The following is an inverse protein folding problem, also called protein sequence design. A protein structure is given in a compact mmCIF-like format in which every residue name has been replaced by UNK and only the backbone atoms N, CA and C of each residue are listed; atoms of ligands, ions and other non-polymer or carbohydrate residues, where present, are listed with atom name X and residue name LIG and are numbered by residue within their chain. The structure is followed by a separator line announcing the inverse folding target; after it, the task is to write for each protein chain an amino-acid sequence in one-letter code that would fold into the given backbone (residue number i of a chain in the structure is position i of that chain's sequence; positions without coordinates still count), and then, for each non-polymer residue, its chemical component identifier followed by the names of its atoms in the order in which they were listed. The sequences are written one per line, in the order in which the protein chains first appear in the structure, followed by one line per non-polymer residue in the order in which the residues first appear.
data_IF_018297882911
#
_entry.id   IF_018297882911
#
_cell.length_a   1.000
_cell.length_b   1.000
_cell.length_c   1.000
_cell.angle_alpha   90.00
_cell.angle_beta   90.00
_cell.angle_gamma   90.00
#
_symmetry.space_group_name_H-M   'P 1'
#
loop_
_entity.id
_entity.type
_entity.pdbx_description
1 polymer ?
#
# COMPACT_ATOMS: atom_id res chain seq x y z
N UNK A 1 45.93 -0.05 -13.47
CA UNK A 1 46.05 -1.17 -12.82
C UNK A 1 46.31 -1.19 -11.50
N UNK A 2 45.43 -2.21 -10.64
CA UNK A 2 44.53 -3.58 -11.08
C UNK A 2 43.65 -3.53 -10.07
N UNK A 3 42.37 -3.55 -10.55
CA UNK A 3 41.53 -4.71 -10.38
C UNK A 3 41.30 -5.43 -8.90
N UNK A 4 39.71 -5.18 -8.78
CA UNK A 4 38.89 -6.09 -7.71
C UNK A 4 39.04 -7.29 -7.90
N UNK A 5 39.21 -8.01 -6.53
CA UNK A 5 38.51 -9.41 -5.55
C UNK A 5 38.64 -9.57 -4.65
N UNK A 6 37.82 -10.14 -3.85
CA UNK A 6 36.53 -11.14 -4.16
C UNK A 6 35.72 -11.01 -3.17
N UNK A 7 34.28 -11.10 -2.81
CA UNK A 7 32.95 -11.93 -2.50
C UNK A 7 33.94 -12.70 -1.19
N UNK A 8 33.49 -12.71 0.31
CA UNK A 8 33.52 -13.61 0.69
C UNK A 8 32.16 -14.39 1.06
N UNK A 9 32.29 -15.24 0.46
CA UNK A 9 31.36 -16.48 0.52
C UNK A 9 31.27 -17.17 1.99
N UNK A 10 29.98 -17.25 2.29
CA UNK A 10 28.96 -18.09 3.50
C UNK A 10 30.51 -19.11 3.80
N UNK A 11 30.78 -18.76 4.84
CA UNK A 11 31.58 -19.59 5.29
C UNK A 11 31.13 -20.71 6.21
N UNK A 12 31.55 -21.87 6.11
CA UNK A 12 30.68 -23.36 6.42
C UNK A 12 30.57 -22.62 8.36
N UNK A 13 29.16 -22.94 9.04
CA UNK A 13 29.08 -22.74 9.89
C UNK A 13 29.72 -24.53 10.25
N UNK A 14 30.73 -24.14 11.71
CA UNK A 14 31.10 -25.08 12.69
C UNK A 14 29.96 -25.87 13.19
N UNK A 15 29.85 -27.07 12.77
CA UNK A 15 28.70 -28.62 13.58
C UNK A 15 29.14 -27.91 14.88
N UNK A 16 30.20 -27.90 15.61
CA UNK A 16 30.16 -27.34 17.25
C UNK A 16 29.97 -26.12 17.41
N UNK A 17 29.48 -25.15 16.93
CA UNK A 17 28.58 -24.06 17.22
C UNK A 17 27.25 -24.06 17.58
N UNK A 18 26.67 -25.20 16.32
CA UNK A 18 25.13 -25.27 16.41
C UNK A 18 24.96 -26.06 17.55
N UNK A 19 25.77 -26.95 17.75
CA UNK A 19 25.24 -27.97 19.37
C UNK A 19 24.93 -26.86 20.15
N UNK A 20 26.18 -25.98 20.74
CA UNK A 20 26.05 -25.42 21.60
C UNK A 20 24.39 -24.23 21.51
N UNK A 21 24.20 -23.57 20.39
CA UNK A 21 23.34 -22.62 20.43
C UNK A 21 22.01 -23.25 20.38
N UNK A 22 22.05 -24.86 19.86
CA UNK A 22 20.51 -25.41 20.31
C UNK A 22 20.05 -25.64 21.86
N UNK A 23 21.94 -26.49 22.75
CA UNK A 23 21.50 -26.59 23.76
C UNK A 23 21.07 -25.26 25.11
N UNK A 24 21.64 -24.13 24.25
CA UNK A 24 21.11 -23.10 25.25
C UNK A 24 19.87 -22.08 24.38
N UNK A 25 19.46 -22.33 23.22
CA UNK A 25 17.85 -22.44 22.80
C UNK A 25 16.98 -23.07 23.25
N UNK A 26 17.23 -24.59 23.65
CA UNK A 26 16.46 -25.27 24.66
C UNK A 26 15.85 -24.78 25.58
N UNK A 27 17.59 -24.55 26.53
CA UNK A 27 17.26 -24.35 27.79
C UNK A 27 16.10 -23.23 27.85
N UNK A 28 16.24 -22.08 27.24
CA UNK A 28 15.66 -20.92 27.15
C UNK A 28 14.29 -21.38 26.33
N UNK A 29 14.10 -22.17 25.73
CA UNK A 29 12.98 -22.46 25.70
C UNK A 29 12.09 -23.30 26.56
N UNK A 30 12.83 -24.20 27.17
CA UNK A 30 12.37 -24.61 28.66
C UNK A 30 11.82 -24.09 29.43
N UNK A 31 12.82 -22.89 29.66
CA UNK A 31 12.59 -22.05 30.51
C UNK A 31 11.32 -20.94 30.14
N UNK A 32 11.00 -20.53 29.23
CA UNK A 32 9.81 -19.72 28.36
C UNK A 32 8.55 -20.66 28.51
N UNK A 33 8.63 -22.32 28.43
CA UNK A 33 7.40 -23.07 28.64
C UNK A 33 7.43 -23.24 29.58
N UNK A 34 8.28 -23.28 30.53
CA UNK A 34 7.89 -23.41 32.00
C UNK A 34 7.20 -22.22 33.03
N UNK A 35 7.82 -20.88 31.96
CA UNK A 35 6.81 -19.46 33.11
C UNK A 35 5.58 -19.47 32.30
N UNK A 36 5.70 -19.87 30.99
CA UNK A 36 4.67 -19.81 30.45
C UNK A 36 3.01 -21.16 31.21
N UNK A 37 3.75 -22.04 31.07
CA UNK A 37 2.39 -22.99 32.09
C UNK A 37 2.46 -22.48 33.63
N UNK A 38 3.32 -21.98 34.59
CA UNK A 38 3.02 -20.91 35.40
C UNK A 38 1.95 -20.07 35.25
N UNK A 39 2.20 -19.33 34.08
CA UNK A 39 1.44 -18.04 34.09
C UNK A 39 0.05 -18.78 33.57
N UNK A 40 -0.53 -19.71 33.28
CA UNK A 40 -1.80 -20.47 32.65
C UNK A 40 -1.89 -21.13 34.18
N UNK A 41 -1.26 -21.52 35.19
CA UNK A 41 -2.09 -21.63 36.44
C UNK A 41 -2.22 -20.98 37.08
N UNK A 42 -1.61 -19.99 37.41
CA UNK A 42 -2.00 -18.13 37.92
C UNK A 42 -3.21 -18.01 37.42
N UNK A 43 -3.19 -17.82 35.91
CA UNK A 43 -4.63 -17.30 35.60
C UNK A 43 -5.64 -18.10 35.82
N UNK A 44 -5.72 -19.37 35.79
CA UNK A 44 -6.26 -20.45 36.56
C UNK A 44 -7.00 -20.51 37.47
N UNK A 45 -5.89 -20.31 38.05
CA UNK A 45 -6.29 -19.71 40.13
C UNK A 45 -6.85 -18.57 40.43
N UNK A 46 -6.53 -17.35 39.11
CA UNK A 46 -7.17 -16.43 39.58
C UNK A 46 -8.70 -16.45 39.14
N UNK A 47 -9.08 -16.91 38.31
CA UNK A 47 -10.08 -17.78 37.44
C UNK A 47 -11.14 -18.61 38.80
N UNK A 48 -10.60 -19.74 39.12
CA UNK A 48 -10.95 -20.49 40.43
C UNK A 48 -10.86 -19.56 41.31
N UNK A 49 -10.49 -18.43 41.86
CA UNK A 49 -10.80 -17.82 43.26
C UNK A 49 -11.84 -16.52 42.85
N UNK A 50 -11.80 -16.15 41.85
CA UNK A 50 -13.10 -15.01 41.41
C UNK A 50 -14.24 -16.00 40.95
N UNK A 51 -14.40 -16.92 40.61
CA UNK A 51 -15.47 -17.92 40.42
C UNK A 51 -16.16 -18.21 41.25
N UNK A 52 -15.78 -18.43 42.98
CA UNK A 52 -16.13 -18.39 44.35
C UNK A 52 -17.11 -17.37 44.91
N UNK A 53 -16.45 -15.99 44.73
CA UNK A 53 -17.57 -14.44 44.80
C UNK A 53 -17.87 -14.61 43.51
N UNK A 54 -19.33 -15.30 43.48
CA UNK A 54 -20.78 -14.41 42.44
C UNK A 54 -21.19 -13.46 44.08
N UNK A 55 -20.26 -12.46 43.78
CA UNK A 55 -21.07 -11.05 43.70
C UNK A 55 -21.59 -10.61 42.50
N UNK A 56 -22.95 -10.37 42.11
CA UNK A 56 -23.56 -10.54 40.76
C UNK A 56 -23.16 -8.83 40.09
N UNK A 57 -21.75 -8.67 39.27
CA UNK A 57 -20.94 -7.87 39.25
C UNK A 57 -21.66 -8.02 37.00
N UNK A 58 -22.12 -7.93 37.05
CA UNK A 58 -22.74 -7.96 35.74
C UNK A 58 -22.13 -7.43 34.71
N UNK A 59 -20.80 -7.83 33.66
CA UNK A 59 -19.83 -7.27 33.21
C UNK A 59 -20.68 -5.65 32.82
N UNK A 60 -19.86 -4.63 33.07
CA UNK A 60 -20.56 -3.18 32.87
C UNK A 60 -20.38 -3.04 31.51
N UNK A 61 -21.77 -2.38 30.99
CA UNK A 61 -21.57 -2.46 29.12
C UNK A 61 -20.11 -1.87 29.34
N UNK A 62 -18.95 -1.98 28.10
CA UNK A 62 -17.90 -1.48 27.71
C UNK A 62 -18.63 -0.48 27.24
N UNK A 63 -18.34 0.71 27.93
CA UNK A 63 -18.13 2.10 27.01
C UNK A 63 -17.76 2.58 25.75
N UNK A 64 -18.21 3.34 24.51
CA UNK A 64 -18.09 3.56 23.46
C UNK A 64 -16.41 4.23 23.33
N UNK A 65 -16.38 5.10 24.28
CA UNK A 65 -14.91 5.83 24.81
C UNK A 65 -14.02 4.64 24.75
N UNK A 66 -14.29 3.70 25.61
CA UNK A 66 -13.19 2.04 26.25
C UNK A 66 -13.19 1.39 24.45
N UNK A 67 -13.92 1.43 24.00
CA UNK A 67 -13.84 0.45 22.65
C UNK A 67 -12.74 1.64 21.69
N UNK A 68 -13.02 2.77 21.44
CA UNK A 68 -12.26 3.86 20.72
C UNK A 68 -10.93 3.87 21.38
N UNK A 69 -10.54 3.84 22.65
CA UNK A 69 -9.46 3.02 22.99
C UNK A 69 -8.59 2.45 23.22
N UNK A 70 -9.64 1.14 23.16
CA UNK A 70 -8.70 0.07 23.03
C UNK A 70 -8.09 -0.24 21.37
N UNK A 71 -9.08 0.53 20.58
CA UNK A 71 -8.96 0.31 18.64
C UNK A 71 -8.00 1.62 18.92
N UNK A 72 -7.80 2.74 19.29
CA UNK A 72 -6.24 3.49 19.05
C UNK A 72 -5.14 3.13 19.87
N UNK A 73 -5.09 2.37 20.54
CA UNK A 73 -4.08 1.69 21.56
C UNK A 73 -2.72 1.05 20.70
N UNK A 74 -3.62 0.27 19.53
CA UNK A 74 -2.32 -0.18 18.67
C UNK A 74 -1.60 0.29 17.73
N UNK A 75 -2.06 2.34 17.66
CA UNK A 75 -1.99 2.73 16.20
C UNK A 75 -0.54 3.57 16.83
N UNK A 76 0.01 3.95 16.08
CA UNK A 76 1.34 4.81 16.46
C UNK A 76 0.51 6.50 16.67
N UNK A 77 0.06 7.18 16.85
CA UNK A 77 -0.51 8.48 17.74
C UNK A 77 -1.60 7.83 18.01
N UNK A 78 -1.78 7.48 19.60
CA UNK A 78 -3.38 6.99 19.93
C UNK A 78 -4.01 8.70 20.36
N UNK A 79 -3.53 9.43 21.11
CA UNK A 79 -4.21 10.83 21.40
C UNK A 79 -4.71 11.36 20.14
N UNK A 80 -4.30 11.36 18.72
CA UNK A 80 -5.01 11.90 17.87
C UNK A 80 -5.83 10.62 16.96
N UNK A 81 -5.41 9.54 17.39
CA UNK A 81 -6.33 8.61 16.65
C UNK A 81 -8.09 8.73 17.77
N UNK A 82 -8.08 8.85 18.97
CA UNK A 82 -8.93 8.94 20.04
C UNK A 82 -9.81 10.24 19.64
N UNK A 83 -8.72 11.68 19.64
CA UNK A 83 -9.27 12.42 19.32
C UNK A 83 -10.46 13.01 18.20
N UNK A 84 -9.76 12.22 16.96
CA UNK A 84 -10.45 12.74 15.56
C UNK A 84 -11.63 11.71 15.46
N UNK A 85 -11.68 10.28 15.84
CA UNK A 85 -13.01 9.76 15.95
C UNK A 85 -13.45 9.73 17.00
N UNK A 86 -13.75 10.57 18.05
CA UNK A 86 -14.11 11.14 19.32
C UNK A 86 -15.18 12.56 18.05
N UNK A 87 -14.43 13.11 17.44
CA UNK A 87 -14.80 14.24 17.20
C UNK A 87 -15.87 14.15 15.93
N UNK A 88 -15.17 13.27 15.02
CA UNK A 88 -16.04 12.62 13.64
C UNK A 88 -17.09 11.54 13.93
N UNK A 89 -17.46 10.71 14.99
CA UNK A 89 -18.22 9.87 14.86
C UNK A 89 -19.96 11.06 15.88
N UNK A 90 -19.57 12.24 15.89
CA UNK A 90 -20.84 12.83 16.69
C UNK A 90 -21.15 12.21 17.75
N UNK A 91 -22.75 12.19 17.31
CA UNK A 91 -23.37 11.29 18.25
C UNK A 91 -23.95 9.99 18.56
N UNK A 92 -23.25 9.32 17.20
CA UNK A 92 -22.84 8.19 16.75
C UNK A 92 -22.64 7.06 18.31
N UNK A 93 -23.02 6.61 18.85
CA UNK A 93 -23.41 5.95 19.54
C UNK A 93 -22.76 4.35 19.69
N UNK A 94 -22.04 3.85 18.43
CA UNK A 94 -21.88 2.71 17.65
C UNK A 94 -20.60 2.35 18.34
N UNK A 95 -20.38 1.25 19.08
CA UNK A 95 -19.06 0.63 19.71
C UNK A 95 -18.44 -0.51 18.62
N UNK A 96 -19.19 -0.44 17.47
CA UNK A 96 -18.47 -1.58 16.32
C UNK A 96 -17.31 -1.14 15.95
N UNK A 97 -16.54 -1.81 16.42
CA UNK A 97 -14.59 -1.98 15.35
C UNK A 97 -15.06 -1.69 14.46
N UNK A 98 -15.58 -2.16 13.15
CA UNK A 98 -15.53 -2.22 11.51
C UNK A 98 -16.22 -0.42 11.06
N UNK A 99 -16.71 -0.23 11.85
CA UNK A 99 -17.80 1.49 11.72
C UNK A 99 -17.31 2.41 12.68
N UNK A 100 -16.18 2.25 13.44
CA UNK A 100 -15.25 3.02 14.35
C UNK A 100 -13.77 2.85 13.28
N UNK A 101 -13.76 1.91 12.79
CA UNK A 101 -12.38 2.01 11.40
C UNK A 101 -12.73 2.72 10.03
N UNK A 102 -14.08 2.78 9.84
CA UNK A 102 -14.88 3.38 8.54
C UNK A 102 -14.97 4.73 8.87
N UNK A 103 -14.75 5.07 10.18
CA UNK A 103 -14.87 6.60 10.57
C UNK A 103 -13.17 7.16 10.35
N UNK A 104 -12.36 6.54 11.04
CA UNK A 104 -10.91 6.55 10.59
C UNK A 104 -10.30 6.65 9.60
N UNK A 105 -11.17 6.05 8.43
CA UNK A 105 -10.61 6.12 7.12
C UNK A 105 -11.41 7.41 6.11
N UNK A 106 -12.54 7.74 6.83
CA UNK A 106 -13.03 9.37 5.98
C UNK A 106 -12.59 10.18 6.83
N UNK A 107 -12.03 10.14 7.78
CA UNK A 107 -11.02 11.34 8.87
C UNK A 107 -9.67 11.52 7.90
N UNK A 108 -9.10 10.68 7.53
CA UNK A 108 -8.63 10.50 7.12
C UNK A 108 -8.03 11.11 5.59
N UNK A 109 -9.26 10.85 4.65
CA UNK A 109 -9.89 11.27 3.56
C UNK A 109 -9.96 12.92 3.82
N UNK A 110 -11.24 13.45 4.59
CA UNK A 110 -11.11 15.06 4.70
C UNK A 110 -10.02 15.98 5.19
N UNK A 111 -8.65 14.82 5.80
CA UNK A 111 -7.61 15.24 6.36
C UNK A 111 -6.78 15.33 4.90
N UNK A 112 -6.46 14.59 4.30
CA UNK A 112 -5.89 14.95 2.60
C UNK A 112 -6.30 16.12 2.05
N UNK A 113 -8.33 15.78 2.05
CA UNK A 113 -8.31 16.51 1.02
C UNK A 113 -8.76 18.29 1.52
N UNK A 114 -8.28 18.31 2.75
CA UNK A 114 -8.13 19.87 3.49
C UNK A 114 -7.08 20.39 2.71
N UNK A 115 -5.70 18.95 3.07
CA UNK A 115 -4.25 19.74 2.89
C UNK A 115 -3.88 19.76 0.95
N UNK A 116 -4.69 18.82 0.09
CA UNK A 116 -4.23 19.04 -0.80
C UNK A 116 -4.77 20.75 -1.52
N UNK A 117 -5.76 21.53 -0.87
CA UNK A 117 -6.01 22.61 -1.02
C UNK A 117 -4.99 24.00 -0.79
N UNK A 118 -4.04 23.49 0.00
CA UNK A 118 -2.82 24.13 0.98
C UNK A 118 -1.94 24.18 -0.55
N UNK A 119 -1.86 23.59 -1.30
CA UNK A 119 -0.90 23.32 -2.60
C UNK A 119 -1.31 24.39 -3.16
N UNK A 120 -2.26 25.07 -3.77
CA UNK A 120 -2.99 26.58 -4.14
C UNK A 120 -2.79 27.89 -3.46
N UNK A 121 -2.15 27.82 -2.27
CA UNK A 121 -2.11 28.99 -1.47
C UNK A 121 -0.70 29.20 -1.12
N UNK A 122 -0.01 28.40 -2.12
CA UNK A 122 1.54 29.35 -1.96
C UNK A 122 1.60 30.07 -3.10
N UNK A 123 2.45 31.26 -2.52
CA UNK A 123 3.15 32.01 -3.48
C UNK A 123 4.50 31.35 -3.99
N UNK A 124 4.22 31.13 -6.05
CA UNK A 124 5.06 30.51 -6.67
C UNK A 124 5.86 31.88 -7.28
N UNK A 125 7.10 32.20 -7.05
CA UNK A 125 7.87 33.12 -7.63
C UNK A 125 8.17 32.35 -9.21
N UNK A 126 7.54 33.01 -10.39
CA UNK A 126 7.70 32.76 -12.14
C UNK A 126 8.78 32.17 -12.68
N UNK A 127 10.11 32.35 -11.85
CA UNK A 127 11.28 31.15 -12.23
C UNK A 127 11.67 29.95 -11.58
N UNK A 128 10.47 29.98 -10.40
CA UNK A 128 11.05 28.22 -9.81
C UNK A 128 10.17 27.50 -9.91
N UNK A 129 10.27 26.84 -11.20
CA UNK A 129 9.76 26.21 -12.20
C UNK A 129 9.97 24.59 -10.98
N UNK A 130 11.20 24.32 -10.48
CA UNK A 130 11.13 23.30 -9.85
C UNK A 130 10.16 23.18 -8.53
N UNK A 131 9.68 24.43 -7.73
CA UNK A 131 8.74 24.10 -6.66
C UNK A 131 7.46 24.28 -7.07
N UNK A 132 7.45 24.76 -9.15
CA UNK A 132 6.03 24.35 -9.45
C UNK A 132 5.92 23.25 -9.79
N UNK A 133 6.47 22.35 -10.40
CA UNK A 133 6.47 20.75 -10.06
C UNK A 133 6.74 20.25 -9.17
N UNK A 134 7.22 20.66 -7.95
CA UNK A 134 7.19 19.44 -7.08
C UNK A 134 5.53 20.27 -6.28
N UNK A 135 4.74 21.08 -6.18
CA UNK A 135 3.59 21.12 -6.13
C UNK A 135 2.45 20.62 -6.82
N UNK A 136 2.42 19.92 -8.08
CA UNK A 136 1.98 19.54 -9.30
C UNK A 136 1.91 18.20 -9.20
N UNK A 137 3.36 17.49 -8.56
CA UNK A 137 3.64 16.17 -8.08
C UNK A 137 2.78 15.81 -6.30
N UNK A 138 2.72 16.43 -5.59
CA UNK A 138 1.76 16.80 -4.42
C UNK A 138 0.12 16.73 -4.89
N UNK A 139 -0.14 17.49 -5.34
CA UNK A 139 -1.68 17.53 -5.37
C UNK A 139 -2.13 15.92 -6.52
N UNK A 140 -0.66 15.70 -7.05
CA UNK A 140 -1.11 14.32 -8.36
C UNK A 140 -0.99 12.87 -6.83
N UNK A 141 0.09 13.15 -5.89
CA UNK A 141 0.06 12.01 -4.72
C UNK A 141 -1.13 12.13 -3.54
N UNK A 142 -1.57 13.01 -3.69
CA UNK A 142 -2.32 13.64 -2.50
C UNK A 142 -4.24 13.04 -3.01
N UNK A 143 -3.94 13.06 -4.82
CA UNK A 143 -5.57 12.44 -5.21
C UNK A 143 -5.19 10.86 -5.04
N UNK A 144 -3.91 10.50 -5.65
CA UNK A 144 -3.56 9.34 -5.67
C UNK A 144 -4.04 8.48 -4.26
N UNK A 145 -3.78 8.99 -3.22
CA UNK A 145 -3.81 8.84 -0.97
C UNK A 145 -5.85 8.57 -1.17
N UNK A 146 -5.57 9.75 -1.47
CA UNK A 146 -7.48 9.58 -1.50
C UNK A 146 -8.03 8.79 -2.39
N UNK A 147 -7.69 8.27 -3.56
CA UNK A 147 -8.03 7.43 -4.14
C UNK A 147 -7.76 5.57 -3.53
N UNK A 148 -6.57 5.55 -2.75
CA UNK A 148 -6.46 4.71 -2.17
C UNK A 148 -7.24 4.37 -0.54
N UNK A 149 -7.85 5.43 -0.51
CA UNK A 149 -8.07 5.49 0.97
C UNK A 149 -10.04 5.40 0.61
N UNK A 150 -10.37 5.74 -0.35
CA UNK A 150 -11.80 5.34 -0.98
C UNK A 150 -12.07 3.59 -1.50
N UNK A 151 -10.74 3.80 -2.16
CA UNK A 151 -10.85 1.89 -2.18
C UNK A 151 -11.05 1.10 -1.40
N UNK A 152 -10.28 1.42 0.12
CA UNK A 152 -10.10 0.76 1.51
C UNK A 152 -11.59 1.42 1.99
N UNK A 153 -12.48 1.74 1.91
CA UNK A 153 -13.73 2.17 2.30
C UNK A 153 -14.85 1.82 1.49
N UNK A 154 -14.73 1.19 -0.07
CA UNK A 154 -15.56 0.39 -0.46
C UNK A 154 -15.36 -0.89 -0.26
N UNK A 155 -14.03 -1.62 0.63
CA UNK A 155 -14.12 -3.07 0.73
C UNK A 155 -14.46 -3.15 2.19
N UNK A 156 -15.04 -2.14 3.13
CA UNK A 156 -15.33 -1.87 4.12
C UNK A 156 -17.28 -1.62 4.28
N UNK A 157 -17.38 -1.71 2.72
CA UNK A 157 -19.10 -2.28 2.32
C UNK A 157 -19.52 -3.27 3.28
N UNK A 158 -20.63 -3.57 3.75
CA UNK A 158 -21.69 -4.61 3.72
C UNK A 158 -22.05 -5.61 2.88
N UNK A 159 -21.37 -6.32 2.37
CA UNK A 159 -22.12 -7.18 1.22
C UNK A 159 -22.91 -8.44 1.97
N UNK A 160 -24.04 -8.96 1.04
CA UNK A 160 -24.81 -9.33 1.66
C UNK A 160 -24.32 -11.28 1.33
N UNK A 161 -23.82 -11.68 2.62
CA UNK A 161 -23.62 -12.63 2.49
C UNK A 161 -22.49 -13.53 2.58
N UNK A 162 -21.45 -12.17 2.63
CA UNK A 162 -19.81 -12.36 2.75
C UNK A 162 -19.46 -11.52 3.83
N UNK A 163 -18.18 -12.73 4.53
CA UNK A 163 -17.83 -11.63 5.77
C UNK A 163 -17.28 -10.34 5.49
N UNK A 164 -17.61 -9.81 6.79
CA UNK A 164 -17.18 -7.90 6.14
C UNK A 164 -15.51 -8.25 5.59
N UNK A 165 -14.31 -8.87 6.50
CA UNK A 165 -13.38 -9.14 6.62
C UNK A 165 -12.96 -10.69 6.52
N UNK A 166 -11.74 -10.66 5.21
CA UNK A 166 -10.95 -11.84 5.10
C UNK A 166 -9.56 -11.84 4.78
N UNK A 167 -9.37 -12.21 4.61
CA UNK A 167 -7.47 -12.48 4.16
C UNK A 167 -6.96 -11.61 3.27
N UNK A 168 -7.59 -11.28 2.43
CA UNK A 168 -7.69 -11.03 0.74
C UNK A 168 -8.03 -9.47 1.20
N UNK A 169 -9.02 -8.49 2.23
CA UNK A 169 -9.50 -7.91 2.15
C UNK A 169 -8.09 -6.98 3.17
N UNK A 170 -8.07 -7.67 3.89
CA UNK A 170 -6.59 -6.95 4.96
C UNK A 170 -5.47 -6.74 4.24
N UNK A 171 -5.17 -7.93 3.27
CA UNK A 171 -4.01 -7.62 2.33
C UNK A 171 -3.95 -6.58 1.24
N UNK A 172 -5.34 -5.99 0.64
CA UNK A 172 -5.42 -4.80 -0.11
C UNK A 172 -5.98 -3.53 0.73
N UNK A 173 -6.25 -3.95 2.25
CA UNK A 173 -6.38 -2.24 2.74
C UNK A 173 -5.00 -2.43 3.35
N UNK A 174 -4.12 -2.91 3.63
CA UNK A 174 -2.85 -2.71 4.18
C UNK A 174 -2.20 -2.18 2.80
N UNK A 175 -2.23 -3.02 2.14
CA UNK A 175 -1.47 -2.26 0.48
C UNK A 175 -2.01 -0.70 0.28
N UNK A 176 -3.06 -0.37 0.50
CA UNK A 176 -3.84 0.96 -0.23
C UNK A 176 -3.06 1.88 0.69
N UNK A 177 -3.58 1.57 2.14
CA UNK A 177 -2.85 2.73 3.11
C UNK A 177 -1.76 2.71 3.17
N UNK A 178 -0.35 1.42 3.52
CA UNK A 178 0.84 1.51 2.95
C UNK A 178 0.79 2.79 1.99
N UNK A 179 0.44 2.30 0.55
CA UNK A 179 0.43 3.65 -0.81
C UNK A 179 0.04 4.93 -0.04
N UNK A 180 -0.75 5.24 0.53
CA UNK A 180 -1.12 6.22 0.88
C UNK A 180 -0.70 6.64 1.89
N UNK A 181 0.41 6.41 3.07
CA UNK A 181 1.16 7.19 3.72
C UNK A 181 2.42 7.46 3.04
N UNK A 182 2.80 6.43 1.92
CA UNK A 182 4.59 6.74 0.89
C UNK A 182 3.45 7.62 -0.21
N UNK A 183 2.53 8.15 -0.79
CA UNK A 183 2.14 9.55 -1.36
C UNK A 183 2.16 10.19 -0.77
N UNK A 184 2.17 10.92 0.10
CA UNK A 184 2.19 11.55 1.57
C UNK A 184 3.78 11.74 1.71
N UNK A 185 4.18 11.34 1.85
CA UNK A 185 5.87 11.01 2.29
C UNK A 185 6.88 11.95 0.87
N UNK A 186 6.55 11.11 -0.40
CA UNK A 186 6.44 11.22 -1.25
C UNK A 186 6.35 12.71 -2.17
N UNK A 187 5.02 13.16 -1.51
CA UNK A 187 4.85 14.64 -1.74
C UNK A 187 6.42 15.71 -0.73
N UNK A 188 6.48 15.25 0.42
CA UNK A 188 7.14 16.15 0.88
C UNK A 188 8.98 15.95 0.27
N UNK A 189 9.11 14.80 -0.22
CA UNK A 189 10.08 14.56 -0.65
C UNK A 189 10.66 15.20 -1.88
N UNK A 190 9.10 15.50 -2.64
CA UNK A 190 9.00 16.43 -3.95
C UNK A 190 9.55 17.82 -3.65
N UNK A 191 9.99 18.53 -2.68
CA UNK A 191 10.45 19.86 -1.97
C UNK A 191 11.94 19.48 -1.89
N UNK A 192 12.76 18.30 -2.47
CA UNK A 192 14.03 18.44 -1.59
C UNK A 192 14.50 19.08 -3.03
N UNK A 193 15.70 20.19 -2.44
CA UNK A 193 16.38 20.99 -3.23
C UNK A 193 15.59 22.40 -3.68
N UNK A 194 14.43 22.34 -3.44
CA UNK A 194 13.57 23.41 -3.34
C UNK A 194 14.04 24.81 -2.72
N UNK A 195 13.78 26.16 -3.08
CA UNK A 195 13.93 27.27 -1.96
C UNK A 195 12.54 27.35 -1.42
N UNK A 196 13.31 27.92 0.02
CA UNK A 196 11.89 28.61 0.36
C UNK A 196 11.67 27.74 1.58
N UNK A 197 10.43 28.09 2.53
CA UNK A 197 9.58 27.59 3.46
C UNK A 197 8.65 26.92 3.01
N UNK A 198 8.06 26.58 1.96
CA UNK A 198 7.06 25.78 1.73
C UNK A 198 7.10 24.40 2.38
N UNK A 199 8.54 23.58 1.85
CA UNK A 199 8.23 22.33 2.21
C UNK A 199 8.16 22.27 4.17
N UNK A 200 8.73 23.14 4.77
CA UNK A 200 7.92 23.19 6.18
C UNK A 200 6.63 23.40 6.53
N UNK A 201 5.87 24.43 5.73
CA UNK A 201 4.71 24.76 5.55
C UNK A 201 3.78 23.71 5.42
N UNK A 202 4.21 23.38 4.50
CA UNK A 202 3.19 21.43 3.83
C UNK A 202 3.25 20.60 4.69
N UNK A 203 4.67 20.55 5.52
CA UNK A 203 4.72 19.27 6.04
C UNK A 203 4.24 19.59 8.06
N UNK A 204 3.87 20.87 8.29
CA UNK A 204 2.92 21.53 9.44
C UNK A 204 1.44 20.75 8.88
N UNK A 205 1.10 20.96 7.49
CA UNK A 205 -0.19 21.35 7.22
C UNK A 205 -0.61 19.72 7.05
N UNK A 206 0.40 18.97 6.79
CA UNK A 206 0.31 17.03 6.79
C UNK A 206 0.01 16.57 7.69
N UNK A 207 0.66 17.56 9.50
CA UNK A 207 0.73 16.38 10.58
C UNK A 207 -0.57 15.82 10.74
N UNK A 208 -2.10 16.47 10.41
CA UNK A 208 -2.81 15.38 10.43
C UNK A 208 -3.37 14.47 9.29
N UNK A 209 -3.06 14.92 8.90
CA UNK A 209 -3.70 13.76 7.29
C UNK A 209 -2.73 12.33 7.55
N UNK A 210 -1.21 12.76 7.73
CA UNK A 210 -0.49 11.72 8.00
C UNK A 210 -0.28 10.89 9.40
N UNK A 211 -1.08 11.30 10.31
CA UNK A 211 -1.59 11.14 11.78
C UNK A 211 -2.76 9.87 11.23
N UNK A 212 -3.39 10.40 11.20
CA UNK A 212 -4.81 9.89 10.45
C UNK A 212 -4.86 8.08 9.86
N UNK A 213 -3.90 8.32 8.39
CA UNK A 213 -3.49 7.90 7.32
C UNK A 213 -2.75 6.63 8.31
N UNK A 214 -2.12 7.22 9.14
CA UNK A 214 -0.80 6.10 9.77
C UNK A 214 -1.34 5.19 10.84
N UNK A 215 -2.57 6.14 11.69
CA UNK A 215 -3.46 4.97 12.56
C UNK A 215 -4.50 3.95 12.04
N UNK A 216 -4.85 4.47 10.82
CA UNK A 216 -5.98 3.59 9.82
C UNK A 216 -5.07 2.26 9.81
N UNK A 217 -3.62 2.86 8.90
CA UNK A 217 -2.77 1.15 8.71
C UNK A 217 -2.94 0.65 9.61
N UNK A 218 -2.26 1.04 11.08
CA UNK A 218 -1.76 0.62 12.37
C UNK A 218 -3.10 -0.37 12.66
N UNK A 219 -4.36 0.32 12.61
CA UNK A 219 -5.68 -0.60 12.64
C UNK A 219 -5.78 -1.59 11.93
N UNK A 220 -5.80 -1.79 10.89
CA UNK A 220 -5.98 -2.96 10.38
C UNK A 220 -4.75 -3.71 10.19
N UNK A 221 -3.47 -3.70 10.27
CA UNK A 221 -2.69 -4.93 10.78
C UNK A 221 -2.99 -4.95 12.29
N UNK A 222 -3.09 -4.33 13.41
CA UNK A 222 -2.88 -4.42 14.98
C UNK A 222 -4.94 -5.23 15.37
N UNK A 223 -5.57 -4.54 14.32
CA UNK A 223 -6.98 -4.94 14.86
C UNK A 223 -7.20 -6.02 14.09
N UNK A 224 -8.30 -5.65 12.67
CA UNK A 224 -7.94 -6.63 11.80
C UNK A 224 -7.87 -7.80 11.74
N UNK A 225 -6.24 -7.61 11.59
CA UNK A 225 -5.29 -8.57 11.02
C UNK A 225 -5.72 -10.40 12.36
N UNK A 226 -5.85 -9.47 13.76
CA UNK A 226 -6.51 -10.34 14.65
C UNK A 226 -7.77 -11.25 14.85
N UNK A 227 -8.40 -10.24 14.43
CA UNK A 227 -9.75 -10.57 14.10
C UNK A 227 -10.45 -11.44 12.67
N UNK A 228 -9.97 -11.49 11.96
CA UNK A 228 -9.58 -12.67 10.75
C UNK A 228 -8.74 -14.09 11.40
N UNK A 229 -7.84 -14.22 12.19
CA UNK A 229 -7.18 -15.04 13.24
C UNK A 229 -7.90 -15.98 13.86
N UNK A 230 -9.20 -15.11 14.87
CA UNK A 230 -10.09 -15.51 15.45
C UNK A 230 -11.37 -15.74 14.73
N UNK A 231 -11.74 -15.66 13.95
CA UNK A 231 -13.04 -15.69 13.18
C UNK A 231 -12.70 -17.16 12.11
N UNK A 232 -11.86 -17.56 12.27
CA UNK A 232 -11.37 -19.16 11.34
C UNK A 232 -11.64 -20.40 12.31
N UNK A 233 -11.96 -21.19 12.37
CA UNK A 233 -12.04 -22.93 12.59
C UNK A 233 -10.56 -22.89 12.48
N UNK A 234 -9.71 -23.43 13.61
CA UNK A 234 -8.56 -23.68 13.14
C UNK A 234 -8.39 -25.20 12.54
N UNK A 235 -8.91 -24.94 11.35
CA UNK A 235 -8.21 -26.21 10.10
C UNK A 235 -7.22 -25.44 9.46
N UNK A 236 -5.84 -25.87 10.38
CA UNK A 236 -4.67 -25.67 9.94
C UNK A 236 -4.51 -25.86 8.37
N UNK A 237 -5.02 -25.16 7.13
CA UNK A 237 -4.65 -24.74 6.37
C UNK A 237 -2.94 -25.14 6.23
N UNK A 238 -2.21 -25.65 5.88
CA UNK A 238 -0.49 -26.23 5.77
C UNK A 238 -0.48 -25.37 4.54
N UNK A 239 -0.25 -23.98 5.13
CA UNK A 239 0.72 -23.18 3.70
C UNK A 239 1.28 -24.30 3.20
N UNK A 240 1.04 -25.00 2.10
CA UNK A 240 1.22 -25.50 0.92
C UNK A 240 1.96 -24.27 0.39
N UNK A 241 3.37 -23.83 0.23
CA UNK A 241 3.39 -22.62 -1.35
C UNK A 241 3.91 -23.95 -2.27
N UNK A 242 2.87 -24.00 -2.98
CA UNK A 242 3.16 -25.07 -3.99
C UNK A 242 4.39 -24.71 -4.87
N UNK A 243 5.55 -25.29 -4.27
CA UNK A 243 7.23 -24.42 -4.95
C UNK A 243 7.36 -24.14 -6.74
N UNK A 244 5.78 -24.14 -6.99
CA UNK A 244 5.61 -23.94 -8.35
C UNK A 244 4.71 -22.73 -8.67
N UNK A 245 4.56 -21.94 -7.81
CA UNK A 245 3.46 -20.84 -7.86
C UNK A 245 3.97 -19.81 -9.14
N UNK A 246 3.98 -20.10 -10.11
CA UNK A 246 4.99 -19.14 -11.27
C UNK A 246 4.20 -17.88 -11.64
N UNK A 247 2.65 -17.82 -10.72
CA UNK A 247 1.72 -16.70 -11.52
C UNK A 247 1.21 -16.61 -9.77
N UNK A 248 1.27 -15.19 -9.10
CA UNK A 248 0.58 -14.57 -7.99
C UNK A 248 -1.18 -14.94 -8.14
N UNK A 249 -1.50 -15.31 -7.20
CA UNK A 249 -3.34 -15.48 -6.96
C UNK A 249 -4.15 -14.31 -7.90
N UNK A 250 -3.72 -12.81 -7.68
CA UNK A 250 -4.61 -11.90 -8.26
C UNK A 250 -4.41 -11.94 -10.02
N UNK A 251 -3.14 -12.72 -10.36
CA UNK A 251 -3.52 -12.89 -11.93
C UNK A 251 -4.43 -14.07 -12.25
N UNK A 252 -5.51 -14.22 -12.94
CA UNK A 252 -6.87 -14.70 -13.65
C UNK A 252 -6.00 -15.94 -14.07
N UNK A 253 -7.24 -16.70 -14.10
CA UNK A 253 -6.14 -18.23 -15.23
C UNK A 253 -6.22 -17.37 -16.61
N UNK A 254 -7.29 -16.61 -17.13
CA UNK A 254 -6.96 -16.10 -18.35
C UNK A 254 -5.94 -15.29 -18.60
N UNK A 255 -5.40 -14.27 -17.55
CA UNK A 255 -4.43 -13.50 -18.29
C UNK A 255 -3.30 -14.36 -17.66
N UNK A 256 -2.86 -15.32 -17.03
CA UNK A 256 -2.08 -16.60 -17.08
C UNK A 256 -2.00 -17.62 -18.20
N UNK A 257 -3.13 -17.15 -19.20
CA UNK A 257 -3.26 -18.33 -20.15
C UNK A 257 -2.49 -17.19 -21.83
N UNK A 258 -3.09 -15.71 -21.37
CA UNK A 258 -2.38 -14.73 -22.38
C UNK A 258 -0.80 -14.47 -21.84
N UNK A 259 -0.58 -14.39 -21.29
CA UNK A 259 0.87 -14.39 -20.62
C UNK A 259 1.87 -15.71 -21.07
N UNK A 260 0.97 -16.99 -21.36
CA UNK A 260 1.51 -17.92 -22.10
C UNK A 260 1.36 -18.40 -23.16
N UNK A 261 0.52 -17.38 -23.49
CA UNK A 261 -0.06 -17.82 -25.52
C UNK A 261 1.50 -17.06 -25.99
N UNK A 262 1.58 -17.81 -27.15
CA UNK A 262 2.75 -16.86 -27.84
C UNK A 262 1.95 -15.29 -28.18
N UNK A 263 2.65 -14.74 -28.32
CA UNK A 263 2.47 -13.31 -28.63
C UNK A 263 2.15 -12.99 -30.49
N UNK A 264 2.25 -13.60 -30.82
CA UNK A 264 1.83 -14.19 -32.24
C UNK A 264 0.00 -14.09 -32.41
N UNK A 265 -0.61 -14.36 -30.84
CA UNK A 265 -2.13 -14.67 -31.25
C UNK A 265 -2.83 -13.62 -30.57
N UNK A 266 -2.03 -12.59 -29.69
CA UNK A 266 -2.79 -11.31 -29.02
C UNK A 266 -2.89 -10.84 -30.26
N UNK A 267 -3.82 -10.41 -31.10
CA UNK A 267 -4.64 -9.26 -32.08
C UNK A 267 -4.32 -7.88 -31.04
N UNK A 268 -2.74 -6.89 -31.61
CA UNK A 268 -2.96 -5.78 -31.33
C UNK A 268 -3.96 -4.81 -32.05
N UNK A 269 -4.86 -4.11 -30.72
CA UNK A 269 -5.18 -2.98 -31.26
C UNK A 269 -4.51 -1.85 -31.95
N UNK A 270 -3.67 -1.23 -31.26
CA UNK A 270 -2.49 -0.88 -32.21
C UNK A 270 -1.08 -1.12 -32.30
N UNK A 271 -0.28 -0.66 -33.51
CA UNK A 271 1.00 -1.14 -33.83
C UNK A 271 1.90 0.37 -33.50
N UNK A 272 2.55 0.35 -32.65
CA UNK A 272 3.50 1.54 -32.42
C UNK A 272 4.94 1.14 -33.32
N UNK A 273 5.27 1.88 -34.14
CA UNK A 273 6.93 1.86 -34.83
C UNK A 273 7.60 2.94 -34.88
N UNK A 274 8.76 3.21 -34.67
CA UNK A 274 9.46 4.36 -34.77
C UNK A 274 9.82 4.57 -36.19
N UNK A 275 9.95 3.43 -37.68
CA UNK A 275 10.69 3.48 -38.68
C UNK A 275 8.93 3.80 -39.55
N UNK A 276 8.09 3.64 -38.82
CA UNK A 276 6.43 4.55 -39.88
C UNK A 276 5.82 2.84 -40.44
N UNK A 277 7.02 1.48 -40.21
CA UNK A 277 5.61 0.51 -40.61
C UNK A 277 4.53 0.06 -39.53
N UNK A 278 4.29 1.06 -38.21
CA UNK A 278 2.89 1.10 -38.02
C UNK A 278 2.19 1.60 -37.77
N UNK A 279 1.04 1.68 -37.02
CA UNK A 279 0.10 3.04 -37.27
C UNK A 279 0.11 4.10 -36.87
N UNK A 280 0.92 3.85 -35.42
CA UNK A 280 1.76 5.10 -35.07
C UNK A 280 3.13 5.29 -34.57
N UNK A 281 3.63 6.09 -34.44
CA UNK A 281 4.97 6.63 -34.24
C UNK A 281 5.81 6.67 -32.82
N UNK A 282 4.71 6.87 -31.94
CA UNK A 282 4.91 7.29 -30.41
C UNK A 282 3.98 6.47 -29.53
N UNK A 283 4.84 5.85 -28.83
CA UNK A 283 4.13 5.46 -27.48
C UNK A 283 2.90 5.85 -26.66
N UNK A 284 3.15 7.59 -26.78
CA UNK A 284 2.12 8.33 -25.81
C UNK A 284 0.74 8.29 -27.06
N UNK A 285 1.41 8.51 -28.03
CA UNK A 285 -0.04 8.57 -29.02
C UNK A 285 -1.08 7.54 -29.32
N UNK A 286 0.12 5.84 -29.04
CA UNK A 286 -0.76 4.99 -28.65
C UNK A 286 -1.68 4.69 -27.59
N UNK A 287 -1.29 5.40 -26.26
CA UNK A 287 -1.59 5.45 -25.20
C UNK A 287 -3.19 6.45 -25.46
N UNK A 288 -2.82 7.78 -26.61
CA UNK A 288 -4.10 8.73 -26.38
C UNK A 288 -5.20 7.96 -27.28
N UNK A 289 -4.76 7.19 -27.89
CA UNK A 289 -5.97 6.59 -28.45
C UNK A 289 -6.99 5.58 -28.22
N UNK A 290 -5.93 4.65 -26.61
CA UNK A 290 -6.85 3.46 -25.89
C UNK A 290 -8.06 4.14 -25.72
N UNK A 291 -9.68 3.37 -25.31
CA UNK A 291 -10.33 4.68 -24.88
C UNK A 291 -10.49 4.77 -23.23
N UNK A 292 -10.98 5.71 -22.77
CA UNK A 292 -10.90 5.57 -21.55
C UNK A 292 -11.90 4.94 -20.72
N UNK A 293 -11.86 4.47 -19.55
CA UNK A 293 -12.15 3.58 -18.62
C UNK A 293 -12.99 2.52 -19.50
N UNK A 294 -11.87 1.75 -20.28
CA UNK A 294 -12.35 0.51 -20.71
C UNK A 294 -12.68 -0.73 -20.32
N UNK A 295 -13.61 -1.66 -20.59
CA UNK A 295 -13.85 -2.56 -19.47
C UNK A 295 -12.88 -3.56 -20.41
N UNK A 296 -12.67 -3.90 -22.06
CA UNK A 296 -12.01 -4.99 -22.22
C UNK A 296 -10.17 -4.27 -22.73
N UNK A 297 -9.66 -5.30 -22.62
CA UNK A 297 -7.81 -5.24 -22.47
C UNK A 297 -7.97 -4.45 -24.06
N UNK A 298 -6.75 -2.51 -23.70
CA UNK A 298 -6.77 -2.69 -25.02
C UNK A 298 -4.75 -2.98 -25.01
N UNK A 299 -4.49 -3.82 -26.38
CA UNK A 299 -3.40 -3.67 -26.56
C UNK A 299 -2.36 -3.08 -27.51
N UNK A 300 -1.52 -2.76 -26.66
CA UNK A 300 -0.93 -1.69 -27.49
C UNK A 300 0.95 -2.98 -27.94
N UNK A 301 1.17 -2.81 -29.08
CA UNK A 301 2.50 -3.78 -29.65
C UNK A 301 3.44 -2.99 -30.03
N UNK A 302 4.37 -2.53 -29.41
CA UNK A 302 5.89 -1.46 -29.51
C UNK A 302 6.89 -2.63 -30.43
N UNK A 303 6.67 -2.62 -31.78
CA UNK A 303 7.93 -2.81 -32.18
C UNK A 303 9.46 -2.50 -31.59
N UNK A 304 10.23 -3.54 -32.17
CA UNK A 304 11.74 -3.24 -32.12
C UNK A 304 12.13 -1.62 -32.74
N UNK A 305 13.09 -1.17 -31.38
CA UNK A 305 13.34 0.07 -31.65
C UNK A 305 13.82 1.25 -30.82
N UNK A 306 14.13 2.14 -30.65
CA UNK A 306 14.18 3.05 -29.32
C UNK A 306 13.73 4.40 -29.64
N UNK A 307 12.37 4.30 -28.37
CA UNK A 307 11.60 5.30 -28.26
C UNK A 307 12.01 6.11 -27.54
N UNK A 308 12.34 7.44 -27.65
CA UNK A 308 13.09 8.68 -26.68
C UNK A 308 11.64 9.75 -26.12
N UNK A 309 10.79 8.91 -25.65
CA UNK A 309 10.13 9.57 -25.11
C UNK A 309 10.10 8.98 -23.42
N UNK A 310 8.96 10.00 -22.51
CA UNK A 310 8.28 10.38 -21.17
C UNK A 310 7.30 9.65 -21.53
N UNK A 311 6.74 8.41 -20.88
CA UNK A 311 5.10 8.03 -21.27
C UNK A 311 4.91 8.25 -19.63
N UNK A 312 3.22 8.22 -19.86
CA UNK A 312 2.56 8.82 -18.79
C UNK A 312 1.12 7.69 -19.39
N UNK A 313 0.79 6.82 -18.87
CA UNK A 313 -0.47 6.37 -18.56
C UNK A 313 -1.37 7.23 -17.61
N UNK A 314 -2.19 7.66 -18.14
CA UNK A 314 -3.70 8.48 -17.28
C UNK A 314 -4.19 7.53 -16.39
N UNK A 315 -5.17 8.14 -15.18
CA UNK A 315 -5.61 7.59 -14.38
C UNK A 315 -6.90 6.68 -14.96
N UNK A 316 -7.50 7.51 -15.99
CA UNK A 316 -8.89 7.25 -16.95
C UNK A 316 -8.78 6.27 -18.14
N UNK A 317 -7.47 5.90 -18.02
CA UNK A 317 -6.88 4.70 -19.16
C UNK A 317 -6.46 3.49 -18.43
N UNK A 318 -7.91 2.32 -18.52
CA UNK A 318 -7.98 1.45 -17.50
C UNK A 318 -7.55 0.17 -18.27
N UNK A 319 -7.09 -0.85 -18.05
CA UNK A 319 -6.95 -2.21 -18.69
C UNK A 319 -5.64 -1.93 -20.42
N UNK A 320 -4.81 -1.34 -20.30
CA UNK A 320 -3.78 -1.05 -21.49
C UNK A 320 -2.81 -2.29 -21.27
N UNK A 321 -2.83 -3.12 -21.91
CA UNK A 321 -1.97 -4.31 -22.52
C UNK A 321 -0.65 -3.29 -23.28
N UNK A 322 0.49 -3.42 -22.60
CA UNK A 322 2.00 -3.06 -23.60
C UNK A 322 2.84 -3.89 -23.84
N UNK A 323 2.87 -4.44 -25.30
CA UNK A 323 3.60 -5.54 -25.42
C UNK A 323 4.68 -5.42 -26.10
N UNK A 324 6.20 -5.30 -26.56
CA UNK A 324 7.73 -5.15 -26.61
C UNK A 324 7.93 -6.39 -27.42
N UNK A 325 8.98 -6.24 -28.83
CA UNK A 325 9.60 -7.05 -29.28
C UNK A 325 10.40 -7.96 -29.08
N UNK A 326 10.37 -7.45 -27.35
CA UNK A 326 11.62 -8.04 -26.30
C UNK A 326 12.54 -7.13 -25.56
N UNK A 327 13.00 -7.74 -24.47
CA UNK A 327 13.57 -6.82 -23.68
C UNK A 327 14.67 -5.91 -24.04
N UNK A 328 15.56 -6.50 -25.24
CA UNK A 328 16.90 -6.12 -25.78
C UNK A 328 16.43 -5.11 -26.87
N UNK A 329 15.09 -4.96 -27.41
CA UNK A 329 14.70 -5.05 -28.95
C UNK A 329 13.66 -3.43 -28.89
N UNK A 330 13.26 -3.76 -28.29
CA UNK A 330 12.14 -2.45 -27.67
C UNK A 330 12.89 -1.37 -26.42
N UNK A 331 13.40 -0.43 -26.72
CA UNK A 331 13.82 0.07 -25.58
C UNK A 331 13.09 1.38 -25.70
N UNK A 332 12.90 2.10 -24.41
CA UNK A 332 11.80 3.47 -24.22
C UNK A 332 13.18 3.67 -23.16
N UNK A 333 13.18 5.15 -23.99
CA UNK A 333 14.49 6.03 -23.25
C UNK A 333 14.10 7.52 -22.88
N UNK A 334 13.86 7.81 -21.41
CA UNK A 334 13.66 8.83 -20.81
C UNK A 334 14.89 10.02 -20.69
N UNK A 335 14.87 11.22 -20.75
CA UNK A 335 15.59 12.13 -20.60
C UNK A 335 15.56 13.30 -19.18
N UNK A 336 14.32 12.57 -18.54
CA UNK A 336 14.29 13.85 -17.46
C UNK A 336 15.49 13.14 -16.18
N UNK A 337 15.78 13.91 -15.17
CA UNK A 337 16.13 13.98 -14.21
C UNK A 337 16.12 15.29 -13.36
N UNK A 338 16.67 14.38 -11.86
CA UNK A 338 16.69 15.70 -11.20
C UNK A 338 17.49 16.86 -10.89
N UNK A 339 18.93 16.33 -11.70
CA UNK A 339 19.69 17.63 -11.69
C UNK A 339 19.76 18.62 -12.25
N UNK A 340 18.60 18.33 -13.59
CA UNK A 340 17.87 19.43 -14.60
C UNK A 340 16.77 20.47 -14.00
N UNK A 341 15.92 19.86 -12.70
CA UNK A 341 15.16 20.56 -12.15
C UNK A 341 13.92 19.47 -11.75
N UNK A 342 13.79 18.88 -12.58
CA UNK A 342 12.83 17.60 -12.21
C UNK A 342 12.31 17.02 -11.11
N UNK A 343 11.17 16.96 -10.42
CA UNK A 343 11.07 15.88 -9.16
C UNK A 343 11.20 14.59 -9.59
N UNK A 344 11.94 13.85 -8.31
CA UNK A 344 11.84 13.05 -8.50
C UNK A 344 11.02 11.71 -9.10
N UNK A 345 9.39 12.24 -8.39
CA UNK A 345 8.45 11.45 -9.10
C UNK A 345 8.35 11.15 -10.48
N UNK A 346 8.49 12.55 -11.09
CA UNK A 346 8.08 13.34 -12.47
C UNK A 346 9.46 12.82 -13.49
N UNK A 347 9.97 11.85 -13.01
CA UNK A 347 11.51 11.52 -13.43
C UNK A 347 11.43 9.84 -14.41
N UNK A 348 10.17 9.37 -14.36
CA UNK A 348 10.01 8.04 -14.60
C UNK A 348 9.52 8.16 -16.32
N UNK A 349 10.35 7.12 -17.05
CA UNK A 349 10.40 6.76 -18.75
C UNK A 349 9.06 6.59 -18.92
N UNK A 350 8.16 5.53 -17.44
CA UNK A 350 6.83 4.99 -17.91
C UNK A 350 6.73 4.94 -16.63
N UNK A 351 5.35 6.15 -16.34
CA UNK A 351 4.84 6.10 -15.10
C UNK A 351 3.07 5.46 -15.91
N UNK A 352 2.76 5.48 -14.57
CA UNK A 352 1.24 5.24 -14.32
C UNK A 352 0.66 5.86 -13.06
N UNK A 353 -0.63 6.33 -13.45
CA UNK A 353 -1.37 6.90 -12.05
C UNK A 353 -2.49 6.20 -12.19
N UNK A 354 -2.27 5.47 -11.07
CA UNK A 354 -3.76 4.59 -10.88
C UNK A 354 -4.92 5.06 -9.99
N UNK A 355 -5.84 4.51 -10.41
CA UNK A 355 -6.93 4.03 -9.78
C UNK A 355 -7.18 2.49 -9.89
N UNK A 356 -7.23 1.99 -10.80
CA UNK A 356 -7.03 0.22 -11.20
C UNK A 356 -6.16 0.61 -12.09
N UNK A 357 -4.84 -0.31 -12.04
CA UNK A 357 -4.74 -1.24 -12.21
C UNK A 357 -3.42 -2.30 -12.30
N UNK A 358 -3.47 -3.32 -12.29
CA UNK A 358 -2.22 -4.28 -12.60
C UNK A 358 -1.09 -4.00 -13.85
N UNK A 359 0.24 -3.87 -13.30
CA UNK A 359 1.26 -4.01 -13.83
C UNK A 359 1.70 -5.30 -15.09
#
# INVERSE_FOLDING_TARGET
MDIVKTFNGYGKVSEIADRHLRRTTRRRLAILAASAIVLVVIVVSVGVVAGIRHGDGSPSPTSIADSIKAMCNVTRYPSSCVSSISTARGANLTDDPEELFRISLTVAVDAIGKVSTVAGSFEIPANDKRLEAALRDCDQLFDSAIDRLNDSLSLMQRLPGEPLLNASKIEDLTTWLSAAVTDQETCLDGFEGTTGNVRDKMEVAMVNSTQYTSNSLATVVGILGVMEKLDFPLHRKLLSVPSAVRYPPWISRAQRRALRQDMARLEPNVTVAVDGSGQVKTIKEAIDLAPKKNAHPFTIYIKEGVYKENVVVDKSKWNVIVLGDGMYKTIVDGKLNFIDGTPTFSTATFSKYSLEALL
#
